data_IF_924369912753
#
_entry.id   IF_924369912753
#
_cell.length_a   1.000
_cell.length_b   1.000
_cell.length_c   1.000
_cell.angle_alpha   90.00
_cell.angle_beta   90.00
_cell.angle_gamma   90.00
#
_symmetry.space_group_name_H-M   'P 1'
#
loop_
_entity.id
_entity.type
_entity.pdbx_description
1 polymer ?
#
# COMPACT_ATOMS: atom_id res chain seq x y z
N UNK A 1 -49.53 11.44 28.52
CA UNK A 1 -48.92 11.63 27.42
C UNK A 1 -48.13 11.88 27.36
N UNK A 2 -46.92 10.46 26.91
CA UNK A 2 -45.52 10.45 27.62
C UNK A 2 -45.10 10.68 26.26
N UNK A 3 -44.32 11.86 25.74
CA UNK A 3 -43.33 11.76 24.44
C UNK A 3 -42.14 11.10 24.85
N UNK A 4 -42.29 9.95 24.40
CA UNK A 4 -40.76 9.11 23.83
C UNK A 4 -40.11 9.97 23.03
N UNK A 5 -38.83 10.61 23.73
CA UNK A 5 -37.82 11.22 22.70
C UNK A 5 -37.03 9.88 22.15
N UNK A 6 -37.48 9.69 20.85
CA UNK A 6 -36.30 8.87 20.23
C UNK A 6 -35.09 9.33 19.75
N UNK A 7 -33.84 9.12 20.73
CA UNK A 7 -32.57 9.60 20.38
C UNK A 7 -32.04 8.62 18.61
N UNK A 8 -32.47 9.56 17.76
CA UNK A 8 -31.94 8.82 16.69
C UNK A 8 -30.06 9.13 16.91
N UNK A 9 -29.55 7.82 16.74
CA UNK A 9 -28.07 7.64 16.76
C UNK A 9 -27.83 7.59 15.61
N UNK A 10 -27.42 8.58 14.59
CA UNK A 10 -27.19 8.67 13.35
C UNK A 10 -25.56 7.92 13.41
N UNK A 11 -25.01 6.79 13.30
CA UNK A 11 -23.88 6.35 13.50
C UNK A 11 -22.56 7.57 12.71
N UNK A 12 -22.17 7.78 12.90
CA UNK A 12 -20.91 8.45 12.35
C UNK A 12 -20.03 6.87 11.39
N UNK A 13 -20.29 7.12 10.10
CA UNK A 13 -19.80 6.47 9.35
C UNK A 13 -18.49 7.52 8.51
N UNK A 14 -17.24 6.87 8.63
CA UNK A 14 -15.79 7.45 7.64
C UNK A 14 -16.04 7.60 6.15
N UNK A 15 -15.77 8.61 5.74
CA UNK A 15 -16.43 8.84 4.31
C UNK A 15 -15.76 7.56 3.61
N UNK A 16 -14.57 7.46 3.70
CA UNK A 16 -14.13 5.78 3.19
C UNK A 16 -14.44 5.17 2.73
N UNK A 17 -14.79 4.33 3.97
CA UNK A 17 -16.12 3.34 4.60
C UNK A 17 -17.34 3.27 3.80
N UNK A 18 -17.99 4.80 3.76
CA UNK A 18 -19.31 4.75 3.22
C UNK A 18 -18.91 4.30 1.53
N UNK A 19 -18.30 4.53 0.93
CA UNK A 19 -17.71 4.75 -0.59
C UNK A 19 -17.55 3.48 -0.80
N UNK A 20 -17.01 2.64 -0.06
CA UNK A 20 -16.07 1.20 0.03
C UNK A 20 -17.47 0.38 0.10
N UNK A 21 -18.16 0.42 1.01
CA UNK A 21 -19.48 -0.30 0.85
C UNK A 21 -20.08 0.00 0.16
N UNK A 22 -20.60 1.22 -0.65
CA UNK A 22 -21.34 1.75 -1.87
C UNK A 22 -20.63 0.82 -3.16
N UNK A 23 -19.42 0.41 -2.96
CA UNK A 23 -18.58 0.39 -4.66
C UNK A 23 -18.13 -1.72 -4.43
N UNK A 24 -18.19 -1.92 -3.12
CA UNK A 24 -17.60 -3.38 -3.18
C UNK A 24 -18.78 -3.46 -2.24
N UNK A 25 -19.38 -4.02 -1.50
CA UNK A 25 -20.65 -4.25 0.03
C UNK A 25 -21.65 -4.77 -1.48
N UNK A 26 -22.16 -3.56 -1.66
CA UNK A 26 -23.49 -3.00 -2.75
C UNK A 26 -23.75 -3.49 -4.08
N UNK A 27 -22.14 -2.72 -4.74
CA UNK A 27 -21.61 -3.70 -6.19
C UNK A 27 -22.31 -2.72 -6.97
N UNK A 28 -22.79 -1.54 -6.39
CA UNK A 28 -23.86 -0.22 -7.16
C UNK A 28 -23.04 0.19 -8.37
N UNK A 29 -23.96 -0.17 -9.68
CA UNK A 29 -22.90 0.14 -10.65
C UNK A 29 -23.05 1.62 -11.27
N UNK A 30 -21.97 2.17 -10.57
CA UNK A 30 -21.98 3.70 -10.81
C UNK A 30 -20.87 4.37 -11.40
N UNK A 31 -20.36 4.10 -12.28
CA UNK A 31 -18.78 3.97 -13.22
C UNK A 31 -18.41 5.30 -13.25
N UNK A 32 -19.00 6.53 -13.24
CA UNK A 32 -18.47 8.04 -13.61
C UNK A 32 -18.56 8.05 -11.87
N UNK A 33 -19.27 8.12 -11.06
CA UNK A 33 -19.13 8.13 -9.38
C UNK A 33 -18.22 7.91 -9.39
N UNK A 34 -17.74 5.96 -9.07
CA UNK A 34 -16.81 5.41 -9.26
C UNK A 34 -14.98 6.05 -9.17
N UNK A 35 -15.00 6.06 -10.89
CA UNK A 35 -13.86 7.22 -11.48
C UNK A 35 -13.54 8.55 -10.52
N UNK A 36 -14.86 9.10 -9.97
CA UNK A 36 -14.30 10.46 -9.51
C UNK A 36 -14.14 10.55 -7.80
N UNK A 37 -14.50 9.52 -7.44
CA UNK A 37 -14.16 8.91 -6.16
C UNK A 37 -12.74 8.20 -5.94
N UNK A 38 -12.76 7.31 -6.36
CA UNK A 38 -11.27 6.97 -7.00
C UNK A 38 -9.97 8.28 -6.72
N UNK A 39 -10.88 9.19 -8.18
CA UNK A 39 -9.77 10.23 -7.62
C UNK A 39 -9.56 11.17 -6.91
N UNK A 40 -10.39 11.45 -6.08
CA UNK A 40 -10.58 12.54 -4.77
C UNK A 40 -9.63 11.58 -3.79
N UNK A 41 -9.75 10.63 -3.93
CA UNK A 41 -9.13 9.31 -2.64
C UNK A 41 -7.54 9.30 -3.30
N UNK A 42 -7.35 9.31 -4.55
CA UNK A 42 -5.96 8.91 -4.99
C UNK A 42 -4.86 10.18 -4.62
N UNK A 43 -5.46 11.24 -3.95
CA UNK A 43 -5.04 12.51 -3.40
C UNK A 43 -4.60 12.44 -1.78
N UNK A 44 -3.44 12.25 -1.14
CA UNK A 44 -3.97 12.04 0.06
C UNK A 44 -4.21 13.51 1.08
N UNK A 45 -4.73 13.42 1.81
CA UNK A 45 -5.35 15.12 2.43
C UNK A 45 -4.05 15.57 3.84
N UNK A 46 -3.30 14.32 3.46
CA UNK A 46 -2.18 14.47 4.38
C UNK A 46 -0.88 13.92 4.05
N UNK A 47 0.15 15.01 4.27
CA UNK A 47 1.72 14.09 4.23
C UNK A 47 1.66 13.32 5.15
N UNK A 48 1.06 13.02 6.21
CA UNK A 48 1.65 11.53 7.35
C UNK A 48 2.11 10.35 6.11
N UNK A 49 1.03 10.01 5.25
CA UNK A 49 1.45 8.80 4.45
C UNK A 49 2.99 8.95 3.89
N UNK A 50 3.38 9.78 3.21
CA UNK A 50 4.97 10.65 3.07
C UNK A 50 5.68 10.50 4.13
N UNK A 51 5.48 11.26 5.32
CA UNK A 51 6.21 11.10 6.02
C UNK A 51 6.69 9.37 6.89
N UNK A 52 5.52 8.66 6.57
CA UNK A 52 5.95 7.35 7.09
C UNK A 52 6.97 6.63 6.32
N UNK A 53 6.47 6.35 4.72
CA UNK A 53 7.74 6.15 4.07
C UNK A 53 8.74 7.07 4.19
N UNK A 54 9.01 8.63 4.12
CA UNK A 54 10.37 9.22 4.64
C UNK A 54 10.92 8.57 6.35
N UNK A 55 10.62 8.19 7.64
CA UNK A 55 10.92 7.39 8.38
C UNK A 55 11.29 5.90 8.16
N UNK A 56 10.76 4.97 7.69
CA UNK A 56 11.09 3.84 6.83
C UNK A 56 12.31 3.96 6.46
N UNK A 57 12.38 5.03 5.24
CA UNK A 57 14.21 5.58 4.57
C UNK A 57 14.75 5.26 5.34
N UNK A 58 15.05 6.75 6.30
CA UNK A 58 15.38 6.96 7.79
C UNK A 58 16.16 5.49 8.01
N UNK A 59 15.57 4.66 8.76
CA UNK A 59 15.59 3.57 9.03
C UNK A 59 16.43 2.49 8.50
N UNK A 60 15.92 2.56 7.19
CA UNK A 60 16.81 1.78 6.28
C UNK A 60 18.26 2.62 5.85
N UNK A 61 17.92 3.64 5.90
CA UNK A 61 19.69 4.48 5.30
C UNK A 61 20.49 4.65 6.85
N UNK A 62 20.16 4.17 8.24
CA UNK A 62 20.76 4.86 9.25
C UNK A 62 21.63 3.73 9.10
N UNK A 63 23.22 3.70 9.42
CA UNK A 63 24.71 3.42 9.01
C UNK A 63 25.26 2.36 9.83
N UNK A 64 23.90 1.88 11.11
CA UNK A 64 24.42 0.89 12.31
C UNK A 64 24.44 -0.32 11.52
N UNK A 65 23.99 -0.60 10.30
CA UNK A 65 23.46 -2.25 10.22
C UNK A 65 23.33 -2.48 8.37
N UNK A 66 23.21 -1.10 7.67
CA UNK A 66 23.16 -1.94 6.27
C UNK A 66 23.51 -0.47 4.83
N UNK A 67 24.72 -0.89 4.69
CA UNK A 67 25.16 -0.16 3.78
C UNK A 67 24.07 -0.68 2.08
N UNK A 68 23.66 -0.57 2.29
CA UNK A 68 22.71 -0.68 1.04
C UNK A 68 22.91 0.51 0.41
N UNK A 69 22.76 0.55 -1.40
CA UNK A 69 22.80 1.59 -2.21
C UNK A 69 21.01 2.32 -2.17
N UNK A 70 21.01 3.38 -2.71
CA UNK A 70 19.78 4.12 -2.77
C UNK A 70 19.04 3.68 -3.63
N UNK A 71 19.20 2.57 -4.41
CA UNK A 71 18.16 2.10 -5.69
C UNK A 71 17.98 0.83 -4.76
N UNK A 72 18.91 0.34 -3.90
CA UNK A 72 18.31 -0.82 -3.12
C UNK A 72 16.71 -0.53 -2.43
N UNK A 73 17.22 0.81 -1.24
CA UNK A 73 16.10 0.83 -0.89
C UNK A 73 15.22 1.29 -1.37
N UNK A 74 15.32 2.18 -2.08
CA UNK A 74 13.82 2.49 -3.49
C UNK A 74 12.82 1.03 -4.08
N UNK A 75 13.71 0.41 -4.17
CA UNK A 75 13.04 -1.21 -4.79
C UNK A 75 12.67 -1.56 -3.39
N UNK A 76 13.11 -1.88 -2.61
CA UNK A 76 12.68 -2.09 -1.08
C UNK A 76 11.68 -1.33 -0.49
N UNK A 77 12.02 -0.16 -0.68
CA UNK A 77 10.08 0.42 -0.34
C UNK A 77 8.92 0.54 -0.84
N UNK A 78 9.69 0.31 -2.41
CA UNK A 78 8.33 -0.56 -3.54
C UNK A 78 7.46 -1.62 -3.12
N UNK A 79 8.56 -2.17 -3.32
CA UNK A 79 7.78 -3.90 -2.78
C UNK A 79 7.05 -3.70 -1.60
N UNK A 80 7.67 -3.48 -0.38
CA UNK A 80 7.07 -3.11 0.46
C UNK A 80 5.68 -1.70 0.50
N UNK A 81 5.61 -1.10 0.13
CA UNK A 81 4.17 -0.07 0.17
C UNK A 81 3.47 -0.36 -1.08
N UNK A 82 3.61 -0.52 -2.24
CA UNK A 82 3.01 -0.86 -3.49
C UNK A 82 3.17 -1.76 -4.28
N UNK A 83 3.14 -2.77 -3.48
CA UNK A 83 3.25 -4.62 -3.67
C UNK A 83 1.86 -4.88 -4.53
N UNK A 84 1.56 -5.17 -5.32
CA UNK A 84 0.13 -5.58 -5.36
C UNK A 84 -0.29 -6.97 -4.75
N UNK A 85 0.45 -7.65 -4.56
CA UNK A 85 0.14 -9.03 -3.39
C UNK A 85 1.33 -8.90 -2.29
N UNK A 86 -0.04 -9.75 -1.35
CA UNK A 86 0.26 -9.96 -0.29
C UNK A 86 1.80 -10.49 0.17
N UNK A 87 2.88 -10.57 1.02
CA UNK A 87 4.03 -11.63 1.32
C UNK A 87 4.11 -12.55 1.04
N UNK A 88 2.86 -13.26 2.12
CA UNK A 88 2.87 -14.67 1.62
C UNK A 88 2.48 -15.15 0.40
N UNK A 89 1.96 -14.62 -0.65
CA UNK A 89 1.88 -15.04 -2.18
C UNK A 89 3.14 -14.52 -2.75
N UNK A 90 3.64 -13.08 -2.46
CA UNK A 90 4.96 -13.29 -2.84
C UNK A 90 6.01 -13.85 -2.80
N UNK A 91 5.98 -14.66 -1.39
CA UNK A 91 6.63 -15.00 -1.44
C UNK A 91 6.30 -16.74 -1.64
N UNK A 92 5.12 -17.60 -1.76
CA UNK A 92 4.95 -18.70 -2.96
C UNK A 92 5.56 -18.26 -4.28
N UNK A 93 5.23 -17.18 -4.58
CA UNK A 93 5.98 -16.97 -5.89
C UNK A 93 7.47 -17.11 -6.42
N UNK A 94 8.52 -16.48 -5.33
CA UNK A 94 9.71 -16.07 -5.24
C UNK A 94 10.16 -17.57 -5.09
N UNK A 95 9.24 -18.39 -4.18
CA UNK A 95 9.79 -20.12 -4.26
C UNK A 95 9.42 -21.00 -5.59
N UNK A 96 8.60 -20.35 -6.05
CA UNK A 96 8.00 -21.00 -7.20
C UNK A 96 8.93 -20.66 -9.12
N UNK A 97 9.84 -19.51 -8.65
CA UNK A 97 10.90 -19.17 -9.75
C UNK A 97 12.17 -19.17 -9.26
N UNK A 98 12.71 -20.32 -9.73
CA UNK A 98 13.74 -21.23 -9.27
C UNK A 98 15.11 -20.15 -9.67
N UNK A 99 15.31 -19.87 -11.39
CA UNK A 99 15.89 -19.07 -11.96
C UNK A 99 16.09 -17.65 -11.24
N UNK A 100 15.25 -17.54 -10.59
CA UNK A 100 15.40 -16.03 -10.26
C UNK A 100 15.86 -16.03 -8.90
N UNK A 101 15.82 -17.27 -8.17
CA UNK A 101 16.82 -17.59 -6.67
C UNK A 101 17.63 -17.97 -6.99
N UNK A 102 18.13 -18.64 -8.18
CA UNK A 102 19.84 -18.73 -8.55
C UNK A 102 20.14 -17.39 -8.65
N UNK A 103 19.73 -16.67 -9.44
CA UNK A 103 20.38 -15.18 -9.97
C UNK A 103 20.85 -14.35 -8.25
N UNK A 104 19.58 -14.23 -7.70
CA UNK A 104 19.46 -13.74 -6.59
C UNK A 104 20.40 -14.02 -5.79
N UNK A 105 21.00 -15.56 -5.65
CA UNK A 105 21.71 -16.06 -4.36
C UNK A 105 23.50 -15.89 -5.32
N UNK A 106 23.46 -15.77 -6.63
CA UNK A 106 24.87 -15.55 -7.39
C UNK A 106 25.41 -14.22 -7.13
N UNK A 107 26.55 -14.62 -6.55
CA UNK A 107 27.38 -13.48 -6.11
C UNK A 107 27.85 -12.57 -7.59
N UNK A 108 26.98 -12.74 -8.77
CA UNK A 108 27.45 -12.15 -10.14
C UNK A 108 27.34 -11.06 -9.62
N UNK A 109 28.30 -9.93 -9.74
CA UNK A 109 27.98 -8.53 -9.88
C UNK A 109 27.68 -8.34 -11.26
N UNK A 110 26.12 -7.36 -10.91
CA UNK A 110 25.65 -6.78 -12.12
C UNK A 110 25.97 -6.36 -12.88
N UNK A 111 26.58 -6.68 -14.32
CA UNK A 111 27.54 -6.09 -15.55
C UNK A 111 26.54 -5.45 -16.23
N UNK A 112 25.88 -4.23 -15.68
CA UNK A 112 25.13 -3.35 -16.51
C UNK A 112 25.90 -1.97 -16.66
N UNK A 113 27.15 -2.29 -18.02
CA UNK A 113 27.52 -1.40 -18.36
C UNK A 113 28.13 -2.21 -19.97
N UNK A 114 27.60 -1.92 -21.34
CA UNK A 114 28.02 -1.80 -22.84
C UNK A 114 28.07 -0.01 -23.01
#
# INVERSE_FOLDING_TARGET
MDEEDEEDQTKVIRSDQLWAMLFVVNATPTPNMKKLICFLYSTPASNAYVECVFSDMKHLLNDSRNRMSVESIAAELQIRRNGSISCIDMHKYLLSQKELLKAISSNNKYTFKK
#
